data_IF_256069315163
#
_entry.id   IF_256069315163
#
_cell.length_a   1.000
_cell.length_b   1.000
_cell.length_c   1.000
_cell.angle_alpha   90.00
_cell.angle_beta   90.00
_cell.angle_gamma   90.00
#
_symmetry.space_group_name_H-M   'P 1'
#
loop_
_entity.id
_entity.type
_entity.pdbx_description
1 polymer ?
#
# COMPACT_ATOMS: atom_id res chain seq x y z
N UNK A 1 0.68 -12.00 21.12
CA UNK A 1 -0.70 -11.32 19.94
C UNK A 1 -2.04 -12.15 20.38
N UNK A 2 -1.96 -13.19 20.72
CA UNK A 2 -2.83 -14.41 21.06
C UNK A 2 -2.94 -14.38 22.77
N UNK A 3 -3.82 -13.75 23.24
CA UNK A 3 -4.41 -14.12 24.96
C UNK A 3 -4.94 -15.85 25.28
N UNK A 4 -4.67 -16.06 26.46
CA UNK A 4 -5.53 -16.92 26.96
C UNK A 4 -6.69 -16.98 26.86
N UNK A 5 -7.42 -17.95 26.79
CA UNK A 5 -9.12 -17.84 27.10
C UNK A 5 -9.43 -18.21 28.26
N UNK A 6 -9.71 -17.19 29.32
CA UNK A 6 -9.97 -17.64 30.45
C UNK A 6 -11.60 -17.71 31.25
N UNK A 7 -12.22 -17.86 30.04
CA UNK A 7 -13.49 -18.04 30.58
C UNK A 7 -14.15 -19.28 29.37
N UNK A 8 -14.32 -20.78 29.72
CA UNK A 8 -15.03 -21.58 28.96
C UNK A 8 -14.14 -21.65 27.73
N UNK A 9 -12.90 -22.31 27.50
CA UNK A 9 -11.99 -23.06 26.83
C UNK A 9 -12.81 -23.55 25.65
N UNK A 10 -13.30 -22.80 25.22
CA UNK A 10 -14.58 -23.06 23.59
C UNK A 10 -14.44 -23.14 22.52
N UNK A 11 -14.75 -23.60 21.90
CA UNK A 11 -14.39 -23.00 20.48
C UNK A 11 -14.87 -21.74 19.67
N UNK A 12 -16.10 -21.20 20.35
CA UNK A 12 -16.78 -20.03 20.00
C UNK A 12 -15.48 -18.87 21.04
N UNK A 13 -15.25 -18.92 21.57
CA UNK A 13 -14.05 -18.03 22.28
C UNK A 13 -12.74 -17.76 21.80
N UNK A 14 -12.41 -18.99 21.18
CA UNK A 14 -11.00 -18.74 19.81
C UNK A 14 -11.87 -18.03 18.79
N UNK A 15 -13.02 -18.43 18.12
CA UNK A 15 -13.50 -17.92 17.04
C UNK A 15 -13.78 -16.33 17.47
N UNK A 16 -13.61 -15.94 18.51
CA UNK A 16 -14.45 -14.36 19.18
C UNK A 16 -13.14 -13.59 18.56
N UNK A 17 -12.16 -14.57 19.55
CA UNK A 17 -10.69 -13.64 19.33
C UNK A 17 -9.92 -13.17 18.17
N UNK A 18 -10.18 -14.49 17.45
CA UNK A 18 -9.41 -14.59 15.63
C UNK A 18 -9.91 -13.32 14.83
N UNK A 19 -11.11 -13.14 15.31
CA UNK A 19 -12.65 -12.63 14.47
C UNK A 19 -12.04 -11.05 14.73
N UNK A 20 -11.91 -10.88 16.43
CA UNK A 20 -11.39 -9.61 16.68
C UNK A 20 -10.04 -9.08 16.10
N UNK A 21 -8.89 -9.98 16.11
CA UNK A 21 -8.03 -9.68 15.68
C UNK A 21 -7.90 -9.28 13.94
N UNK A 22 -8.99 -10.07 13.40
CA UNK A 22 -8.94 -10.07 12.06
C UNK A 22 -9.62 -8.69 11.68
N UNK A 23 -10.62 -8.33 12.52
CA UNK A 23 -11.71 -7.25 12.01
C UNK A 23 -10.37 -6.05 12.56
N UNK A 24 -9.76 -5.89 13.39
CA UNK A 24 -9.09 -4.70 14.25
C UNK A 24 -7.91 -4.69 13.28
N UNK A 25 -7.62 -5.46 12.37
CA UNK A 25 -6.50 -5.32 11.57
C UNK A 25 -4.93 -5.94 12.09
N UNK A 26 -5.07 -6.68 12.97
CA UNK A 26 -3.93 -7.26 14.03
C UNK A 26 -3.08 -8.27 13.05
N UNK A 27 -4.00 -9.02 12.66
CA UNK A 27 -4.40 -10.34 11.51
C UNK A 27 -4.79 -9.56 10.11
N UNK A 28 -3.81 -9.19 9.13
CA UNK A 28 -3.83 -8.95 7.65
C UNK A 28 -4.46 -10.12 6.91
N UNK A 29 -4.53 -10.07 5.71
CA UNK A 29 -5.04 -10.98 4.27
C UNK A 29 -3.64 -11.78 4.23
N UNK A 30 -3.93 -12.99 3.77
CA UNK A 30 -2.47 -13.77 3.60
C UNK A 30 -1.55 -13.86 5.18
N UNK A 31 -1.67 -13.52 6.03
CA UNK A 31 -0.96 -13.62 7.42
C UNK A 31 -1.25 -15.43 7.44
N UNK A 32 -0.35 -15.71 8.34
CA UNK A 32 -0.13 -17.26 8.89
C UNK A 32 -0.41 -17.76 9.76
N UNK A 33 -1.53 -18.24 10.11
CA UNK A 33 -1.37 -18.87 11.35
C UNK A 33 -0.55 -19.72 12.09
N UNK A 34 0.06 -19.32 13.17
CA UNK A 34 1.24 -20.47 14.36
C UNK A 34 0.59 -22.04 13.85
N UNK A 35 1.56 -22.73 13.37
CA UNK A 35 0.73 -24.54 13.89
C UNK A 35 0.36 -25.06 14.62
N UNK A 36 -0.61 -25.70 14.59
CA UNK A 36 -1.92 -26.07 15.55
C UNK A 36 -1.51 -26.19 16.58
N UNK A 37 -0.29 -26.84 17.27
CA UNK A 37 0.39 -27.35 18.34
C UNK A 37 0.38 -25.88 19.03
N UNK A 38 1.45 -24.66 18.47
CA UNK A 38 2.01 -24.23 18.98
C UNK A 38 0.47 -22.94 19.31
N UNK A 39 -0.29 -22.58 18.61
CA UNK A 39 -1.23 -21.67 18.56
C UNK A 39 -2.27 -22.01 19.58
N UNK A 40 -2.48 -23.65 19.41
CA UNK A 40 -3.27 -23.98 20.96
C UNK A 40 -2.69 -24.12 22.31
N UNK A 41 -1.03 -24.13 22.13
CA UNK A 41 -0.64 -23.41 23.50
C UNK A 41 -0.50 -22.12 24.01
N UNK A 42 -0.74 -21.39 23.06
CA UNK A 42 -0.59 -19.52 22.62
C UNK A 42 -2.19 -19.70 23.66
N UNK A 43 -3.09 -20.35 23.05
CA UNK A 43 -4.43 -19.83 23.47
C UNK A 43 -5.08 -20.20 24.78
N UNK A 44 -3.75 -21.27 25.40
CA UNK A 44 -4.71 -22.47 26.57
C UNK A 44 -5.64 -23.34 26.37
N UNK A 45 -5.95 -24.05 24.94
CA UNK A 45 -6.87 -24.49 24.29
C UNK A 45 -6.80 -26.11 24.09
N UNK A 46 -7.29 -27.39 24.20
CA UNK A 46 -7.21 -28.34 23.59
C UNK A 46 -7.08 -28.37 22.03
N UNK A 47 -6.53 -29.25 21.38
CA UNK A 47 -6.28 -29.38 20.02
C UNK A 47 -7.75 -29.65 18.99
N UNK A 48 -8.73 -30.33 19.87
CA UNK A 48 -9.84 -30.79 19.41
C UNK A 48 -10.54 -29.51 19.30
N UNK A 49 -10.39 -28.46 20.51
CA UNK A 49 -11.24 -27.35 20.38
C UNK A 49 -10.82 -26.02 19.59
N UNK A 50 -9.18 -26.19 19.31
CA UNK A 50 -8.96 -25.10 18.31
C UNK A 50 -9.18 -26.02 17.12
N UNK A 51 -9.23 -26.87 16.42
CA UNK A 51 -9.68 -27.59 15.24
C UNK A 51 -10.94 -26.98 14.98
N UNK A 52 -12.03 -27.15 15.96
CA UNK A 52 -13.56 -27.23 16.21
C UNK A 52 -13.70 -25.53 15.55
N UNK A 53 -12.83 -24.51 16.13
CA UNK A 53 -12.48 -23.27 16.06
C UNK A 53 -12.14 -22.89 14.58
N UNK A 54 -11.14 -23.20 14.14
CA UNK A 54 -10.42 -23.21 12.97
C UNK A 54 -11.67 -23.77 11.70
N UNK A 55 -12.25 -24.48 11.83
CA UNK A 55 -13.59 -25.19 10.96
C UNK A 55 -14.38 -24.07 10.90
N UNK A 56 -15.09 -23.42 12.19
CA UNK A 56 -15.99 -22.58 12.14
C UNK A 56 -15.10 -21.37 11.71
N UNK A 57 -14.34 -21.12 11.54
CA UNK A 57 -13.46 -19.78 11.01
C UNK A 57 -13.14 -19.86 9.47
N UNK A 58 -13.10 -21.53 8.58
CA UNK A 58 -13.04 -21.58 7.65
C UNK A 58 -14.52 -21.54 6.58
N UNK A 59 -15.40 -22.12 7.77
CA UNK A 59 -17.09 -21.97 6.95
C UNK A 59 -17.18 -20.54 6.90
N UNK A 60 -16.39 -19.62 7.61
CA UNK A 60 -17.13 -18.59 7.88
C UNK A 60 -16.54 -17.32 6.55
N UNK A 61 -15.44 -17.84 5.71
CA UNK A 61 -14.27 -17.65 4.55
C UNK A 61 -13.74 -16.60 5.16
N UNK A 62 -13.37 -16.53 7.05
CA UNK A 62 -12.00 -16.04 7.07
C UNK A 62 -10.52 -16.49 7.70
N UNK A 63 -10.65 -17.57 6.96
CA UNK A 63 -9.42 -18.34 7.07
C UNK A 63 -9.82 -19.42 6.14
N UNK A 64 -8.22 -20.11 5.61
CA UNK A 64 -8.07 -20.84 4.39
C UNK A 64 -7.02 -21.35 4.76
N UNK A 65 -7.42 -22.76 4.54
CA UNK A 65 -6.44 -24.17 4.77
C UNK A 65 -5.42 -24.39 3.38
N UNK A 66 -3.76 -24.59 3.11
CA UNK A 66 -3.46 -24.75 2.27
C UNK A 66 -2.58 -26.54 2.11
N UNK A 67 -2.94 -26.99 1.35
CA UNK A 67 -2.71 -28.26 1.73
C UNK A 67 -0.88 -28.04 2.05
N UNK A 68 -0.83 -29.02 2.89
CA UNK A 68 1.10 -29.00 3.15
C UNK A 68 1.59 -27.56 3.80
N UNK A 69 0.91 -26.53 3.67
CA UNK A 69 0.96 -25.04 3.67
C UNK A 69 0.79 -24.25 5.27
N UNK A 70 -0.14 -25.26 5.82
CA UNK A 70 -0.85 -24.54 7.21
C UNK A 70 -2.51 -23.59 6.78
N UNK A 71 -2.44 -23.06 7.89
CA UNK A 71 -3.92 -21.88 7.99
C UNK A 71 -3.68 -20.55 7.82
N UNK A 72 -4.16 -19.79 6.85
CA UNK A 72 -3.77 -18.52 6.49
C UNK A 72 -4.95 -17.41 6.32
N UNK A 73 -5.12 -16.45 6.88
CA UNK A 73 -6.39 -15.51 6.90
C UNK A 73 -6.98 -15.12 5.68
N UNK A 74 -7.83 -15.45 5.50
CA UNK A 74 -8.39 -14.99 4.13
C UNK A 74 -8.36 -13.74 3.89
N UNK A 75 -8.34 -13.43 2.46
CA UNK A 75 -8.85 -11.88 1.87
C UNK A 75 -10.52 -11.74 1.79
N UNK A 76 -10.66 -11.64 3.24
CA UNK A 76 -12.23 -10.63 3.83
C UNK A 76 -12.64 -9.47 3.45
N UNK A 77 -11.60 -8.81 3.08
CA UNK A 77 -11.59 -7.75 2.46
C UNK A 77 -12.43 -7.28 1.07
N UNK A 78 -11.37 -8.05 -0.02
CA UNK A 78 -11.59 -8.38 -1.31
C UNK A 78 -11.04 -6.89 -1.86
N UNK A 79 -11.00 -6.89 -3.12
CA UNK A 79 -11.09 -5.25 -3.77
C UNK A 79 -11.97 -4.39 -4.10
N UNK A 80 -11.94 -2.90 -3.69
CA UNK A 80 -13.18 -2.44 -3.43
C UNK A 80 -13.74 -2.29 -4.53
N UNK A 81 -13.32 -2.59 -5.83
CA UNK A 81 -14.08 -2.74 -6.87
C UNK A 81 -13.92 -4.49 -7.70
N UNK A 82 -14.92 -5.19 -8.29
CA UNK A 82 -14.32 -6.40 -8.99
C UNK A 82 -13.71 -6.00 -10.32
N UNK A 83 -12.51 -6.96 -10.64
CA UNK A 83 -11.66 -6.81 -11.71
C UNK A 83 -12.01 -6.24 -12.91
N UNK A 84 -13.30 -6.53 -13.50
CA UNK A 84 -13.45 -6.18 -14.92
C UNK A 84 -14.03 -4.20 -14.37
N UNK A 85 -14.92 -3.89 -13.20
CA UNK A 85 -15.24 -2.37 -13.01
C UNK A 85 -13.81 -1.39 -13.41
N UNK A 86 -12.44 -2.59 -12.04
CA UNK A 86 -11.04 -1.74 -11.96
C UNK A 86 -10.69 -1.20 -13.34
N UNK A 87 -10.36 -2.76 -14.92
CA UNK A 87 -10.27 -2.38 -15.97
C UNK A 87 -10.91 -1.50 -17.08
N UNK A 88 -12.18 -0.89 -16.38
CA UNK A 88 -12.99 -0.32 -16.84
C UNK A 88 -12.56 1.38 -16.39
N UNK A 89 -12.25 1.81 -15.09
CA UNK A 89 -11.54 2.62 -14.50
C UNK A 89 -10.41 3.60 -15.02
N UNK A 90 -9.37 2.43 -15.47
CA UNK A 90 -8.07 2.25 -15.91
C UNK A 90 -7.82 2.70 -17.18
N UNK A 91 -9.30 2.73 -18.40
CA UNK A 91 -9.42 3.57 -19.65
C UNK A 91 -9.96 4.59 -19.40
N UNK A 92 -10.19 4.95 -18.53
CA UNK A 92 -11.26 6.19 -18.25
C UNK A 92 -10.40 7.20 -17.32
N UNK A 93 -9.76 8.75 -17.99
CA UNK A 93 -9.09 9.62 -16.84
C UNK A 93 -9.65 10.20 -16.16
N UNK A 94 -10.54 10.46 -16.15
CA UNK A 94 -11.65 11.05 -15.52
C UNK A 94 -12.25 10.51 -14.34
N UNK A 95 -12.48 8.63 -14.36
CA UNK A 95 -12.40 8.32 -13.67
C UNK A 95 -11.57 8.09 -12.27
N UNK A 96 -9.99 7.86 -13.14
CA UNK A 96 -8.98 7.87 -12.37
C UNK A 96 -8.68 8.93 -11.20
N UNK A 97 -9.07 10.55 -12.05
CA UNK A 97 -8.93 11.54 -10.88
C UNK A 97 -9.99 11.70 -9.86
N UNK A 98 -10.80 11.06 -9.96
CA UNK A 98 -12.42 10.45 -8.95
C UNK A 98 -12.24 10.39 -7.99
N UNK A 99 -11.02 8.46 -8.43
CA UNK A 99 -10.43 7.60 -7.65
C UNK A 99 -9.94 8.42 -6.12
N UNK A 100 -8.60 9.47 -7.23
CA UNK A 100 -7.78 9.91 -6.08
C UNK A 100 -8.02 11.46 -5.51
N UNK A 101 -9.54 11.76 -5.81
CA UNK A 101 -9.98 12.82 -5.13
C UNK A 101 -10.81 12.22 -3.87
N UNK A 102 -11.42 10.72 -3.89
CA UNK A 102 -11.93 9.90 -2.82
C UNK A 102 -10.32 10.11 -1.99
N UNK A 103 -9.49 9.51 -2.59
CA UNK A 103 -8.42 8.91 -1.85
C UNK A 103 -7.84 10.16 -0.95
N UNK A 104 -7.84 11.25 -0.92
CA UNK A 104 -7.42 12.21 -1.25
C UNK A 104 -8.04 13.04 0.25
N UNK A 105 -9.59 12.65 0.24
CA UNK A 105 -10.37 12.70 1.08
C UNK A 105 -10.71 11.51 2.98
N UNK A 106 -10.21 10.43 2.02
CA UNK A 106 -9.98 9.09 3.04
C UNK A 106 -8.74 9.83 3.94
N UNK A 107 -7.67 9.40 3.18
CA UNK A 107 -6.09 9.64 3.47
C UNK A 107 -6.45 10.81 4.85
N UNK A 108 -6.99 12.27 4.01
CA UNK A 108 -7.25 13.27 5.10
C UNK A 108 -7.91 13.25 6.48
N UNK A 109 -9.50 12.09 6.30
CA UNK A 109 -9.70 11.80 7.37
C UNK A 109 -9.02 11.02 8.33
N UNK A 110 -8.06 10.04 7.77
CA UNK A 110 -7.48 9.11 8.78
C UNK A 110 -6.56 9.62 8.99
N UNK A 111 -5.78 10.74 8.84
CA UNK A 111 -4.91 11.85 9.44
C UNK A 111 -4.98 12.34 10.72
N UNK A 112 -6.47 12.71 9.98
CA UNK A 112 -7.52 13.54 11.34
C UNK A 112 -7.64 13.30 12.44
N UNK A 113 -8.07 11.39 12.33
CA UNK A 113 -8.23 10.47 13.87
C UNK A 113 -6.75 9.77 14.25
N UNK A 114 -6.16 9.72 13.83
CA UNK A 114 -4.79 9.65 13.92
C UNK A 114 -4.16 10.52 14.53
N UNK A 115 -3.95 11.48 14.26
CA UNK A 115 -3.82 12.71 15.50
C UNK A 115 -4.60 12.73 16.81
N UNK A 116 -5.91 12.79 16.56
CA UNK A 116 -6.71 12.18 17.61
C UNK A 116 -6.91 11.34 18.46
N UNK A 117 -6.08 10.07 18.23
CA UNK A 117 -6.68 8.55 18.95
C UNK A 117 -5.26 7.59 18.97
N UNK A 118 -4.60 8.49 18.35
CA UNK A 118 -3.16 7.33 18.03
C UNK A 118 -2.60 7.16 19.78
N UNK A 119 -2.33 6.10 20.05
CA UNK A 119 -1.48 5.76 21.11
C UNK A 119 0.10 6.22 21.04
N UNK A 120 0.59 5.95 21.94
CA UNK A 120 2.32 6.18 22.35
C UNK A 120 2.86 4.94 21.27
N UNK A 121 2.30 3.54 21.39
CA UNK A 121 2.61 2.57 20.33
C UNK A 121 2.23 2.54 19.03
N UNK A 122 1.26 3.68 18.31
CA UNK A 122 1.22 4.36 17.34
C UNK A 122 2.30 4.85 16.67
N UNK A 123 2.54 5.68 17.41
CA UNK A 123 3.04 6.85 17.48
C UNK A 123 4.80 5.85 17.08
N UNK A 124 5.26 5.37 17.97
CA UNK A 124 6.27 4.38 17.99
C UNK A 124 6.53 3.53 16.41
N UNK A 125 5.34 3.09 16.16
CA UNK A 125 5.21 2.50 14.83
C UNK A 125 5.84 3.38 13.56
N UNK A 126 4.60 4.59 13.80
CA UNK A 126 4.95 5.46 12.93
C UNK A 126 6.24 6.27 12.93
N UNK A 127 7.24 6.69 13.97
CA UNK A 127 8.54 6.58 13.64
C UNK A 127 8.87 5.42 13.45
N UNK A 128 9.02 4.95 13.51
CA UNK A 128 10.24 3.35 13.04
C UNK A 128 9.83 3.40 11.21
N UNK A 129 8.83 3.53 10.63
CA UNK A 129 8.50 3.38 9.14
C UNK A 129 8.88 4.73 8.52
N UNK A 130 9.18 5.95 9.29
CA UNK A 130 9.33 6.90 8.82
C UNK A 130 11.17 6.74 8.85
N UNK A 131 11.70 6.73 10.10
CA UNK A 131 12.99 6.30 9.98
C UNK A 131 13.88 5.03 8.78
N UNK A 132 12.99 3.98 8.60
CA UNK A 132 12.71 2.89 7.40
C UNK A 132 12.94 3.35 6.04
N UNK A 133 12.06 4.59 6.20
CA UNK A 133 11.81 5.09 4.77
C UNK A 133 12.95 5.93 4.69
N UNK A 134 13.51 6.87 5.29
CA UNK A 134 15.07 7.77 5.43
C UNK A 134 15.94 6.87 4.98
N UNK A 135 16.24 5.74 5.54
CA UNK A 135 17.16 4.52 5.61
C UNK A 135 16.48 4.61 3.69
N UNK A 136 15.49 3.98 3.73
CA UNK A 136 15.74 3.19 1.81
C UNK A 136 15.87 4.94 0.60
N UNK A 137 15.97 5.56 1.46
CA UNK A 137 15.89 7.00 0.90
C UNK A 137 17.30 7.21 0.53
N UNK A 138 18.57 7.06 1.88
CA UNK A 138 19.79 7.44 1.08
C UNK A 138 20.43 6.25 0.75
N UNK A 139 20.04 5.31 0.84
CA UNK A 139 20.49 3.77 -0.14
C UNK A 139 19.65 3.54 -1.35
N UNK A 140 19.16 4.69 -1.98
CA UNK A 140 18.64 4.50 -3.43
C UNK A 140 17.70 3.97 -3.73
N UNK A 141 17.38 2.83 -2.49
CA UNK A 141 16.15 1.37 -2.51
C UNK A 141 15.25 1.83 -2.90
N UNK A 142 14.68 2.05 -4.09
CA UNK A 142 13.58 2.71 -5.02
C UNK A 142 11.99 1.53 -4.62
N UNK A 143 12.25 0.31 -4.56
CA UNK A 143 11.45 -1.03 -4.11
C UNK A 143 11.25 -0.94 -2.66
N UNK A 144 12.15 -0.38 -1.99
CA UNK A 144 11.94 -0.66 -0.45
C UNK A 144 10.86 0.44 0.02
N UNK A 145 11.50 2.01 -0.90
CA UNK A 145 10.62 2.91 -0.70
C UNK A 145 9.16 2.66 -1.17
N UNK A 146 8.77 2.41 -2.34
CA UNK A 146 7.20 1.60 -2.56
C UNK A 146 6.39 1.00 -1.62
N UNK A 147 7.29 -0.02 -1.06
CA UNK A 147 6.88 -0.73 -0.16
C UNK A 147 6.73 -0.11 1.38
N UNK A 148 7.17 0.50 1.72
CA UNK A 148 7.24 1.39 2.92
C UNK A 148 6.63 2.49 2.80
N UNK A 149 6.41 3.34 1.32
CA UNK A 149 5.01 4.37 1.45
C UNK A 149 3.85 3.74 1.87
N UNK A 150 3.54 2.59 1.12
CA UNK A 150 1.94 1.90 1.78
C UNK A 150 1.73 1.11 3.00
N UNK A 151 2.84 0.67 3.50
CA UNK A 151 3.16 0.44 5.22
C UNK A 151 2.95 2.22 5.77
N UNK A 152 3.49 3.04 6.03
CA UNK A 152 3.20 4.23 6.61
C UNK A 152 1.56 4.59 6.66
N UNK A 153 1.22 4.59 5.24
CA UNK A 153 -0.50 5.15 5.12
C UNK A 153 -1.50 3.90 5.85
N UNK A 154 -0.77 2.83 5.72
CA UNK A 154 -1.30 1.59 6.77
C UNK A 154 -1.53 2.21 8.04
N UNK A 155 -0.06 2.38 8.67
CA UNK A 155 -0.08 2.95 9.86
C UNK A 155 -1.02 3.67 10.01
N UNK A 156 -0.52 5.05 9.76
CA UNK A 156 -2.15 6.00 9.84
C UNK A 156 -3.21 5.48 9.84
N UNK A 157 -4.05 5.04 8.66
CA UNK A 157 -5.34 3.88 8.94
C UNK A 157 -5.69 3.15 10.09
N UNK A 158 -4.93 2.74 11.09
CA UNK A 158 -4.65 1.79 12.32
C UNK A 158 -4.94 2.71 12.98
N UNK A 159 -3.76 4.07 13.38
CA UNK A 159 -3.59 4.59 14.18
C UNK A 159 -4.92 5.95 14.43
N UNK A 160 -5.48 5.56 13.30
CA UNK A 160 -7.35 6.41 13.21
C UNK A 160 -8.13 5.85 14.20
N UNK A 161 -7.58 4.27 14.86
CA UNK A 161 -8.64 3.63 15.22
C UNK A 161 -10.59 3.72 15.10
N UNK A 162 -10.52 3.72 13.46
CA UNK A 162 -11.58 3.37 12.95
C UNK A 162 -11.60 1.92 11.57
N UNK A 163 -12.07 1.04 12.08
CA UNK A 163 -12.35 0.00 11.68
C UNK A 163 -12.56 -0.09 10.08
N UNK A 164 -13.79 0.90 10.41
CA UNK A 164 -14.49 0.80 8.78
C UNK A 164 -13.55 1.71 7.69
N UNK A 165 -12.67 2.83 8.27
CA UNK A 165 -11.58 3.77 7.36
C UNK A 165 -10.26 2.79 7.23
N UNK A 166 -10.21 1.86 8.61
CA UNK A 166 -8.86 0.97 8.06
C UNK A 166 -9.21 -0.04 6.62
N UNK A 167 -10.11 -0.88 6.81
CA UNK A 167 -10.42 -1.56 5.82
C UNK A 167 -10.96 -0.61 4.63
N UNK A 168 -10.88 0.20 4.70
CA UNK A 168 -11.33 0.93 3.28
C UNK A 168 -10.49 1.57 2.60
N UNK A 169 -9.10 2.01 3.45
CA UNK A 169 -7.48 2.29 3.00
C UNK A 169 -7.29 0.98 2.46
N UNK A 170 -7.19 -0.17 3.17
CA UNK A 170 -6.57 -1.34 2.84
C UNK A 170 -7.31 -1.67 1.38
N UNK A 171 -8.48 -1.66 1.36
CA UNK A 171 -8.86 -2.24 -0.11
C UNK A 171 -8.85 -1.02 -1.05
N UNK A 172 -8.25 0.29 -1.20
CA UNK A 172 -7.51 1.31 -1.74
C UNK A 172 -5.93 1.29 -2.51
N UNK A 173 -5.40 0.93 -1.41
CA UNK A 173 -3.70 0.59 -1.42
C UNK A 173 -3.82 -0.86 -2.52
N UNK A 174 -4.85 -1.86 -2.73
CA UNK A 174 -4.51 -3.06 -3.50
C UNK A 174 -4.87 -2.78 -4.81
N UNK A 175 -5.60 -1.56 -5.08
CA UNK A 175 -5.58 -1.11 -6.31
C UNK A 175 -4.86 -0.43 -7.05
N UNK A 176 -3.59 0.30 -5.94
CA UNK A 176 -2.58 0.71 -6.05
C UNK A 176 -1.15 -0.25 -6.46
N UNK A 177 -1.28 -1.43 -5.71
CA UNK A 177 -0.72 -2.62 -5.56
C UNK A 177 -0.63 -3.38 -6.92
N UNK A 178 -1.55 -3.30 -7.50
CA UNK A 178 -1.69 -3.96 -8.90
C UNK A 178 -1.50 -3.18 -9.88
N UNK A 179 -0.71 -2.16 -10.19
CA UNK A 179 -0.49 -0.96 -11.08
C UNK A 179 -1.75 -0.69 -11.72
N UNK A 180 -2.83 -1.00 -11.29
CA UNK A 180 -4.08 -0.44 -12.28
C UNK A 180 -4.21 1.13 -12.31
N UNK A 181 -3.77 1.71 -11.44
CA UNK A 181 -4.16 3.35 -11.40
C UNK A 181 -2.79 4.02 -11.39
N UNK A 182 -1.66 3.33 -11.17
CA UNK A 182 -0.28 4.09 -10.60
C UNK A 182 1.04 2.81 -10.83
N UNK A 183 1.65 3.32 -11.30
CA UNK A 183 3.12 2.24 -10.82
C UNK A 183 3.61 3.57 -9.91
N UNK A 184 3.69 2.99 -8.93
CA UNK A 184 4.64 3.76 -7.74
C UNK A 184 6.27 3.91 -7.77
N UNK A 185 6.75 2.73 -8.91
CA UNK A 185 7.75 2.83 -9.40
C UNK A 185 8.23 3.86 -10.03
N UNK A 186 7.37 4.42 -10.91
CA UNK A 186 8.09 5.39 -11.59
C UNK A 186 7.94 6.74 -10.78
N UNK A 187 7.34 6.95 -10.13
CA UNK A 187 7.56 8.44 -8.79
C UNK A 187 8.92 7.87 -7.96
N UNK A 188 8.97 6.90 -7.40
CA UNK A 188 10.32 6.98 -6.66
C UNK A 188 11.73 6.91 -8.05
N UNK A 189 11.42 6.48 -8.54
CA UNK A 189 12.66 6.85 -10.22
C UNK A 189 12.65 7.81 -10.68
N UNK A 190 11.91 8.94 -9.84
CA UNK A 190 12.48 10.22 -10.33
C UNK A 190 12.31 11.18 -9.62
N UNK A 191 13.67 11.65 -9.34
CA UNK A 191 14.42 12.25 -8.27
C UNK A 191 14.51 13.64 -7.23
N UNK A 192 13.37 14.47 -8.25
CA UNK A 192 12.90 15.76 -7.83
C UNK A 192 10.86 15.11 -6.74
N UNK A 193 10.91 13.91 -7.15
CA UNK A 193 9.60 13.50 -6.74
C UNK A 193 9.62 12.82 -5.86
N UNK A 194 10.71 11.83 -5.51
CA UNK A 194 10.85 10.74 -4.25
C UNK A 194 11.55 11.65 -3.39
N UNK A 195 12.28 13.07 -3.28
CA UNK A 195 12.70 13.62 -2.14
C UNK A 195 11.84 14.38 -1.59
N UNK A 196 10.67 15.08 -1.97
CA UNK A 196 9.51 15.54 -1.83
C UNK A 196 8.72 15.08 -1.00
N UNK A 197 8.51 13.47 -1.59
CA UNK A 197 7.27 12.54 -1.01
C UNK A 197 7.97 12.18 0.44
N UNK A 198 9.06 12.08 0.65
CA UNK A 198 9.53 11.53 1.83
C UNK A 198 9.56 12.82 2.83
N UNK A 199 9.32 14.17 2.80
CA UNK A 199 9.30 15.23 3.21
C UNK A 199 8.12 15.80 3.66
N UNK A 200 6.78 15.31 2.71
CA UNK A 200 5.96 15.13 3.12
C UNK A 200 5.53 13.76 3.98
N UNK A 201 5.54 13.04 4.14
CA UNK A 201 5.67 11.72 4.86
C UNK A 201 5.87 12.50 6.05
N UNK A 202 7.33 12.93 6.75
CA UNK A 202 7.77 12.65 7.40
C UNK A 202 6.86 14.34 8.29
N UNK A 203 6.62 15.52 7.18
CA UNK A 203 4.90 16.32 7.55
C UNK A 203 3.99 16.02 8.72
N UNK A 204 3.66 14.84 7.81
CA UNK A 204 2.11 14.05 8.23
C UNK A 204 2.45 13.50 9.46
N UNK A 205 3.69 12.66 9.62
CA UNK A 205 3.73 11.99 10.89
C UNK A 205 4.20 12.91 11.82
N UNK A 206 4.58 14.19 11.62
CA UNK A 206 5.30 15.04 12.78
C UNK A 206 3.86 15.86 13.39
N UNK A 207 2.81 16.31 12.47
CA UNK A 207 1.43 16.55 12.83
C UNK A 207 0.24 15.55 13.83
N UNK A 208 0.65 14.71 13.04
CA UNK A 208 0.17 13.24 13.88
C UNK A 208 0.42 13.30 15.36
N UNK A 209 1.29 13.05 15.22
CA UNK A 209 2.70 13.12 16.67
C UNK A 209 2.11 14.14 18.03
N UNK A 210 2.35 15.68 17.21
CA UNK A 210 1.66 16.70 18.15
C UNK A 210 0.52 16.68 18.43
N UNK A 211 -0.11 15.95 17.63
CA UNK A 211 -2.06 16.05 18.02
C UNK A 211 -2.87 17.23 17.58
N UNK A 212 -2.18 17.52 15.83
CA UNK A 212 -3.13 18.04 15.44
C UNK A 212 -4.20 18.10 14.21
N UNK A 213 -5.45 18.08 14.55
CA UNK A 213 -5.91 16.62 13.56
C UNK A 213 -6.29 17.64 12.36
N UNK A 214 -5.82 18.79 12.40
CA UNK A 214 -6.81 19.71 11.17
C UNK A 214 -5.31 20.01 10.21
N UNK A 215 -4.29 19.75 11.00
CA UNK A 215 -2.86 20.13 10.06
C UNK A 215 -2.43 18.76 9.47
N UNK A 216 -2.35 17.59 10.28
CA UNK A 216 -2.27 16.33 9.86
C UNK A 216 -3.30 16.05 8.63
N UNK A 217 -5.05 16.55 8.79
CA UNK A 217 -5.13 16.25 7.59
C UNK A 217 -4.94 16.97 6.29
N UNK A 218 -4.68 18.12 6.31
CA UNK A 218 -4.33 19.33 5.60
C UNK A 218 -2.70 18.66 5.11
N UNK A 219 -1.69 18.55 5.49
CA UNK A 219 -0.68 17.57 5.25
C UNK A 219 -0.87 16.30 4.28
N UNK A 220 -1.96 15.18 4.75
CA UNK A 220 -1.75 14.40 4.25
C UNK A 220 -3.03 14.52 2.87
N UNK A 221 -3.69 15.41 2.70
CA UNK A 221 -4.72 15.83 1.40
C UNK A 221 -3.42 16.77 0.71
N UNK A 222 -2.45 17.50 1.44
CA UNK A 222 -1.88 18.33 0.12
C UNK A 222 -0.69 17.05 -0.72
N UNK A 223 -0.11 15.71 0.66
CA UNK A 223 0.44 14.98 0.08
C UNK A 223 -0.03 14.37 -1.45
N UNK A 224 -1.77 13.86 -0.81
CA UNK A 224 -1.96 13.19 -2.07
C UNK A 224 -2.25 14.29 -3.47
N UNK A 225 -2.52 15.41 -3.26
CA UNK A 225 -2.40 15.78 -4.46
C UNK A 225 -1.56 16.65 -5.25
N UNK A 226 -0.04 16.16 -4.30
CA UNK A 226 1.03 16.37 -4.80
C UNK A 226 1.34 15.03 -5.64
N UNK A 227 1.12 14.02 -5.34
CA UNK A 227 1.38 12.61 -5.92
C UNK A 227 0.46 12.38 -7.49
N UNK A 228 -0.49 13.09 -7.10
CA UNK A 228 -1.59 13.06 -8.44
C UNK A 228 -0.65 13.91 -9.51
N UNK A 229 -0.17 15.23 -8.66
CA UNK A 229 0.26 16.24 -10.09
C UNK A 229 1.67 15.65 -10.44
N UNK A 230 2.38 14.66 -9.46
CA UNK A 230 3.26 14.34 -9.86
C UNK A 230 3.52 12.96 -10.95
N UNK A 231 2.79 12.27 -11.12
CA UNK A 231 2.43 11.55 -11.82
C UNK A 231 1.67 11.47 -13.10
N UNK A 232 1.13 12.66 -13.10
CA UNK A 232 0.67 13.52 -14.85
C UNK A 232 1.27 13.74 -15.34
N UNK A 233 2.76 14.64 -14.20
CA UNK A 233 3.96 15.22 -14.86
C UNK A 233 4.94 13.88 -15.77
N UNK A 234 5.08 13.19 -15.00
CA UNK A 234 5.86 11.83 -14.91
C UNK A 234 5.73 11.48 -15.91
N UNK A 235 4.14 10.92 -16.04
CA UNK A 235 3.48 10.55 -18.08
C UNK A 235 3.82 11.96 -18.82
N UNK A 236 3.84 13.17 -18.66
CA UNK A 236 4.11 13.90 -19.87
C UNK A 236 5.62 13.59 -20.53
N UNK A 237 6.12 13.55 -19.18
CA UNK A 237 7.60 13.90 -19.54
C UNK A 237 8.26 12.68 -20.06
N UNK A 238 7.71 10.94 -20.07
CA UNK A 238 7.43 9.73 -20.76
C UNK A 238 7.46 9.80 -22.05
N UNK A 239 5.91 10.61 -22.25
CA UNK A 239 5.13 10.77 -23.36
C UNK A 239 6.50 12.08 -24.53
N UNK A 240 7.19 12.63 -23.89
CA UNK A 240 8.01 13.77 -24.65
C UNK A 240 8.97 13.09 -25.18
N UNK A 241 10.02 12.36 -23.72
CA UNK A 241 10.85 11.35 -24.04
C UNK A 241 10.64 10.47 -25.58
N UNK A 242 9.86 9.63 -25.24
CA UNK A 242 9.34 8.68 -26.67
C UNK A 242 9.29 9.51 -27.88
N UNK A 243 8.38 10.69 -28.29
CA UNK A 243 8.25 11.15 -29.28
C UNK A 243 10.10 11.92 -29.62
N UNK A 244 10.78 12.02 -28.47
CA UNK A 244 11.96 12.98 -28.72
C UNK A 244 13.06 11.95 -29.58
N UNK A 245 13.27 10.43 -29.05
CA UNK A 245 14.03 9.76 -29.05
C UNK A 245 12.98 9.16 -30.76
N UNK A 246 11.94 8.91 -31.04
CA UNK A 246 11.62 8.90 -32.19
C UNK A 246 12.33 10.02 -33.31
N UNK A 247 12.12 11.22 -32.94
CA UNK A 247 12.97 12.48 -33.71
C UNK A 247 14.42 12.07 -34.21
N UNK A 248 15.05 11.67 -33.09
CA UNK A 248 16.49 11.39 -32.80
C UNK A 248 16.68 9.96 -33.58
N UNK A 249 15.40 9.01 -33.70
CA UNK A 249 15.95 8.14 -34.93
C UNK A 249 15.92 8.31 -36.57
N UNK A 250 14.67 9.35 -36.45
CA UNK A 250 14.49 9.60 -37.61
C UNK A 250 15.71 10.63 -38.54
N UNK A 251 16.95 11.28 -37.62
CA UNK A 251 17.65 12.40 -37.81
C UNK A 251 19.17 11.48 -37.91
N UNK A 252 19.25 10.28 -37.47
CA UNK A 252 20.12 8.94 -37.72
C UNK A 252 20.28 9.03 -39.13
N UNK A 253 21.47 9.06 -39.81
CA UNK A 253 21.73 9.35 -41.23
C UNK A 253 21.62 7.68 -41.33
N UNK A 254 21.26 7.56 -42.55
CA UNK A 254 20.84 6.22 -42.69
C UNK A 254 21.87 5.51 -43.44
N UNK A 255 22.30 3.96 -42.63
CA UNK A 255 23.65 3.59 -43.30
C UNK A 255 23.94 3.93 -45.02
N UNK A 256 22.63 4.09 -45.79
CA UNK A 256 22.47 4.44 -47.37
C UNK A 256 23.33 5.53 -47.17
N UNK A 257 22.94 7.05 -46.36
CA UNK A 257 22.74 8.31 -46.69
C UNK A 257 24.59 8.23 -46.44
N UNK A 258 25.37 7.84 -45.38
CA UNK A 258 26.68 7.48 -44.84
C UNK A 258 27.40 7.10 -46.41
N UNK A 259 27.12 5.98 -46.82
CA UNK A 259 27.97 5.69 -48.30
C UNK A 259 27.85 6.32 -49.42
N UNK A 260 26.38 7.21 -49.48
CA UNK A 260 26.11 7.80 -50.83
C UNK A 260 27.57 9.40 -50.63
N UNK A 261 27.49 9.56 -49.21
CA UNK A 261 28.46 10.75 -49.03
C UNK A 261 29.94 10.43 -49.18
N UNK A 262 30.43 8.84 -48.86
CA UNK A 262 31.99 8.61 -49.18
C UNK A 262 32.07 8.56 -50.16
N UNK A 263 31.29 8.45 -51.56
CA UNK A 263 31.48 8.15 -53.20
C UNK A 263 31.62 9.19 -53.46
N UNK A 264 31.06 10.46 -53.28
CA UNK A 264 31.60 12.01 -53.83
C UNK A 264 32.51 12.13 -53.88
N UNK A 265 33.99 11.76 -52.30
CA UNK A 265 34.96 12.41 -52.44
C UNK A 265 36.21 11.81 -52.85
N UNK A 266 36.13 10.78 -53.73
CA UNK A 266 37.84 10.63 -54.47
C UNK A 266 37.36 10.50 -56.47
N UNK A 267 36.55 12.16 -56.55
CA UNK A 267 36.99 11.98 -58.06
C UNK A 267 37.38 13.46 -58.24
N UNK A 268 38.70 13.99 -57.66
CA UNK A 268 39.11 15.35 -58.03
C UNK A 268 40.29 14.93 -58.65
#
# INVERSE_FOLDING_TARGET
>A
MFQKIEHHRTAEAVVAQIEKLILKGVLASGDRLPPERDLSADLDVSRPVLREALKILEDRQLVVSRQGGGTFIADVVGPLFSDPLTALIERHPVAIADYMEYRRDVEGLAAYYAAERATNADIKIIDNLTSAMQVAFDDLNHEREAFLDVEFHQAIGEAAHNTILLHSLRACYKLLKNGVFYNREQLYNHPTARREVLRQHNEIAAKIKAGEPQAARNAAENHINYVKAAIEDTKRMSERQALSELRLKSREPTAEAISASSAKGHSE
#
